data_IF_998590612977
#
_entry.id   IF_998590612977
#
_cell.length_a   1.000
_cell.length_b   1.000
_cell.length_c   1.000
_cell.angle_alpha   90.00
_cell.angle_beta   90.00
_cell.angle_gamma   90.00
#
_symmetry.space_group_name_H-M   'P 1'
#
loop_
_entity.id
_entity.type
_entity.pdbx_description
1 polymer ?
#
# COMPACT_ATOMS: atom_id res chain seq x y z
N UNK A 1 5.92 -24.24 0.23
CA UNK A 1 7.11 -22.97 0.08
C UNK A 1 7.30 -22.20 -1.04
N UNK A 2 6.36 -22.00 -1.65
CA UNK A 2 6.58 -21.15 -2.70
C UNK A 2 5.65 -19.93 -2.53
N UNK A 3 4.90 -19.57 -1.73
CA UNK A 3 3.83 -19.10 -1.27
C UNK A 3 4.56 -18.38 -0.18
N UNK A 4 4.94 -18.72 0.75
CA UNK A 4 5.81 -18.25 1.75
C UNK A 4 7.21 -17.42 1.55
N UNK A 5 7.92 -18.22 0.39
CA UNK A 5 8.54 -17.56 -0.33
C UNK A 5 8.53 -16.24 -0.78
N UNK A 6 7.28 -16.27 -2.11
CA UNK A 6 6.28 -14.98 -2.22
C UNK A 6 6.62 -13.94 -1.34
N UNK A 7 5.60 -14.42 0.00
CA UNK A 7 5.01 -13.25 0.31
C UNK A 7 6.09 -12.72 1.57
N UNK A 8 7.14 -13.24 1.87
CA UNK A 8 8.54 -12.33 2.55
C UNK A 8 8.99 -12.03 1.47
N UNK A 9 9.28 -11.99 -0.10
CA UNK A 9 9.84 -11.67 -1.10
C UNK A 9 8.88 -9.87 -0.99
N UNK A 10 7.70 -9.92 -1.48
CA UNK A 10 7.18 -8.76 -1.73
C UNK A 10 7.81 -8.21 -0.06
N UNK A 11 7.04 -8.38 1.20
CA UNK A 11 7.76 -7.64 2.52
C UNK A 11 8.75 -7.04 2.49
N UNK A 12 10.56 -7.93 1.61
CA UNK A 12 11.71 -7.60 1.46
C UNK A 12 11.96 -6.74 0.50
N UNK A 13 11.03 -6.66 -0.72
CA UNK A 13 10.74 -5.52 -1.88
C UNK A 13 10.01 -4.48 -1.58
N UNK A 14 9.25 -4.31 -0.69
CA UNK A 14 8.09 -3.24 -0.77
C UNK A 14 8.27 -2.66 0.39
N UNK A 15 9.34 -3.10 1.51
CA UNK A 15 9.42 -2.47 3.31
C UNK A 15 10.04 -0.90 2.69
N UNK A 16 10.32 -0.60 3.34
CA UNK A 16 11.23 0.54 3.98
C UNK A 16 12.44 0.29 2.99
N UNK A 17 12.96 1.33 2.09
CA UNK A 17 14.27 0.58 1.54
C UNK A 17 15.21 0.77 2.26
N UNK A 18 15.44 1.02 3.38
CA UNK A 18 16.86 1.35 4.08
C UNK A 18 16.94 -0.41 5.17
N UNK A 19 15.88 -0.95 5.13
CA UNK A 19 15.51 -1.97 5.78
C UNK A 19 16.76 -3.21 5.00
N UNK A 20 17.43 -3.65 5.78
CA UNK A 20 18.65 -5.16 5.33
C UNK A 20 17.56 -5.99 4.95
N UNK A 21 17.00 -6.44 6.23
CA UNK A 21 15.80 -7.40 6.26
C UNK A 21 14.04 -7.33 6.45
N UNK A 22 13.24 -8.09 5.77
CA UNK A 22 11.73 -7.93 6.29
C UNK A 22 12.11 -7.19 7.35
N UNK A 23 12.34 -8.41 8.45
CA UNK A 23 12.17 -8.21 9.91
C UNK A 23 12.87 -6.89 10.45
N UNK A 24 13.62 -6.08 9.69
CA UNK A 24 14.29 -4.91 10.29
C UNK A 24 13.10 -3.32 10.01
N UNK A 25 11.63 -3.89 8.81
CA UNK A 25 10.80 -3.39 9.29
C UNK A 25 9.95 -3.44 9.26
N UNK A 26 9.59 -4.62 9.49
CA UNK A 26 7.79 -5.37 10.38
C UNK A 26 8.45 -6.66 11.32
N UNK A 27 8.01 -6.40 12.72
CA UNK A 27 8.19 -7.82 13.41
C UNK A 27 7.36 -8.85 12.46
N UNK A 28 8.83 -9.90 12.74
CA UNK A 28 8.92 -11.51 12.74
C UNK A 28 7.78 -12.18 12.65
N UNK A 29 7.34 -12.03 14.15
CA UNK A 29 5.52 -12.62 14.45
C UNK A 29 4.31 -12.10 13.47
N UNK A 30 4.64 -10.95 13.28
CA UNK A 30 3.69 -10.28 12.01
C UNK A 30 3.61 -10.72 10.88
N UNK A 31 4.88 -10.80 10.41
CA UNK A 31 5.48 -11.75 9.15
C UNK A 31 4.90 -12.87 8.73
N UNK A 32 5.59 -13.85 9.91
CA UNK A 32 4.65 -15.01 9.70
C UNK A 32 3.17 -15.50 10.08
N UNK A 33 2.39 -14.52 11.12
CA UNK A 33 1.23 -15.00 11.06
C UNK A 33 0.56 -14.08 9.61
N UNK A 34 1.02 -12.93 9.06
CA UNK A 34 0.51 -13.17 7.39
C UNK A 34 0.82 -13.73 6.45
N UNK A 35 1.64 -15.02 6.38
CA UNK A 35 1.53 -16.34 5.70
C UNK A 35 0.92 -17.20 6.12
N UNK A 36 0.60 -17.37 7.26
CA UNK A 36 -0.10 -18.33 8.27
C UNK A 36 -1.46 -18.49 7.98
N UNK A 37 -2.24 -16.78 7.88
CA UNK A 37 -3.45 -16.30 7.36
C UNK A 37 -3.56 -16.93 6.07
N UNK A 38 -2.81 -16.89 5.01
CA UNK A 38 -3.49 -17.50 3.59
C UNK A 38 -3.49 -19.08 3.59
N UNK A 39 -2.32 -19.66 4.22
CA UNK A 39 -1.67 -20.88 3.94
C UNK A 39 -3.21 -21.96 5.04
N UNK A 40 -3.68 -21.08 6.10
CA UNK A 40 -4.45 -21.99 7.18
C UNK A 40 -6.10 -22.15 6.28
N UNK A 41 -6.25 -20.67 5.67
CA UNK A 41 -7.50 -20.46 5.24
C UNK A 41 -7.40 -21.01 3.43
N UNK A 42 -6.23 -21.84 3.15
CA UNK A 42 -6.31 -21.67 2.09
C UNK A 42 -6.78 -20.61 1.02
N UNK A 43 -6.58 -19.69 1.23
CA UNK A 43 -6.98 -18.74 0.26
C UNK A 43 -5.79 -17.80 -1.24
N UNK A 44 -4.17 -18.57 -0.80
CA UNK A 44 -3.00 -18.16 -1.43
C UNK A 44 -3.80 -17.97 -3.03
N UNK A 45 -4.67 -19.01 -3.64
CA UNK A 45 -4.81 -19.28 -5.09
C UNK A 45 -6.10 -18.27 -5.32
N UNK A 46 -6.74 -17.66 -4.51
CA UNK A 46 -8.01 -17.33 -4.80
C UNK A 46 -7.53 -15.37 -4.54
N UNK A 47 -6.34 -15.26 -3.89
CA UNK A 47 -5.70 -13.82 -3.52
C UNK A 47 -4.78 -13.18 -4.68
N UNK A 48 -3.87 -14.08 -5.03
CA UNK A 48 -3.71 -14.09 -6.56
C UNK A 48 -4.50 -13.80 -8.03
N UNK A 49 -5.81 -14.26 -7.75
CA UNK A 49 -6.65 -13.88 -9.13
C UNK A 49 -6.97 -11.99 -9.41
N UNK A 50 -6.51 -11.45 -8.25
CA UNK A 50 -6.84 -10.25 -8.41
C UNK A 50 -5.76 -9.82 -9.17
N UNK A 51 -4.45 -10.19 -8.88
CA UNK A 51 -3.42 -9.54 -10.08
C UNK A 51 -4.07 -9.99 -11.88
N UNK A 52 -4.55 -11.01 -11.50
CA UNK A 52 -5.09 -11.78 -12.70
C UNK A 52 -5.86 -10.94 -13.33
N UNK A 53 -7.33 -10.69 -12.47
CA UNK A 53 -8.55 -9.43 -12.96
C UNK A 53 -7.90 -7.91 -13.29
N UNK A 54 -7.51 -7.57 -12.89
CA UNK A 54 -7.01 -6.57 -12.77
C UNK A 54 -6.16 -6.02 -13.72
N UNK A 55 -5.07 -7.49 -14.33
CA UNK A 55 -4.26 -7.34 -15.52
C UNK A 55 -5.01 -7.21 -16.83
N UNK A 56 -6.15 -7.89 -16.54
CA UNK A 56 -6.94 -8.13 -17.76
C UNK A 56 -8.30 -7.08 -17.85
N UNK A 57 -8.66 -6.07 -17.02
CA UNK A 57 -9.27 -5.50 -16.79
C UNK A 57 -8.96 -3.94 -17.55
N UNK A 58 -9.49 -3.89 -19.14
CA UNK A 58 -9.00 -2.97 -19.96
C UNK A 58 -9.85 -1.97 -19.73
N UNK A 59 -10.68 -1.83 -18.61
CA UNK A 59 -11.35 -0.86 -18.45
C UNK A 59 -10.46 0.35 -16.70
N UNK A 60 -9.75 -0.25 -16.79
CA UNK A 60 -8.74 0.41 -16.26
C UNK A 60 -7.77 1.74 -16.76
N UNK A 61 -7.55 1.35 -18.18
CA UNK A 61 -7.01 2.06 -18.98
C UNK A 61 -7.85 3.26 -19.36
N UNK A 62 -8.83 3.01 -19.40
CA UNK A 62 -9.97 4.22 -19.86
C UNK A 62 -10.18 5.57 -19.34
N UNK A 63 -9.56 6.33 -20.02
CA UNK A 63 -10.18 7.35 -19.33
C UNK A 63 -11.33 7.70 -18.60
N UNK A 64 -11.34 8.52 -17.30
CA UNK A 64 -12.61 8.57 -16.48
C UNK A 64 -12.64 9.86 -16.06
N UNK A 65 -14.16 10.49 -15.77
CA UNK A 65 -14.24 11.95 -15.25
C UNK A 65 -13.53 11.69 -13.67
N UNK A 66 -12.65 13.15 -13.67
CA UNK A 66 -12.10 13.56 -12.66
C UNK A 66 -12.93 13.06 -11.65
N UNK A 67 -12.38 12.69 -9.95
CA UNK A 67 -13.49 12.47 -8.91
C UNK A 67 -13.54 13.74 -8.39
N UNK A 68 -14.68 13.80 -7.50
CA UNK A 68 -15.34 15.09 -6.87
C UNK A 68 -15.12 15.10 -5.38
N UNK A 69 -14.99 13.86 -4.47
CA UNK A 69 -14.44 13.24 -3.50
C UNK A 69 -13.48 13.78 -3.01
N UNK A 70 -13.42 14.74 -1.60
CA UNK A 70 -11.91 15.28 -1.86
C UNK A 70 -10.72 14.07 -1.04
N UNK A 71 -9.89 13.64 -1.42
CA UNK A 71 -8.69 13.08 -1.15
C UNK A 71 -7.80 13.57 -0.83
N UNK A 72 -6.91 12.48 0.33
CA UNK A 72 -5.73 12.91 0.48
C UNK A 72 -4.57 11.93 -0.21
N UNK A 73 -3.23 11.93 -0.61
CA UNK A 73 -2.17 11.04 -0.46
C UNK A 73 -1.16 10.84 0.13
N UNK A 74 -1.01 9.79 0.74
CA UNK A 74 0.01 9.55 2.00
C UNK A 74 0.91 9.10 1.22
N UNK A 75 2.41 9.86 0.14
CA UNK A 75 3.49 8.81 -0.56
C UNK A 75 4.49 8.47 0.31
N UNK A 76 4.90 7.19 0.04
CA UNK A 76 5.51 6.05 0.87
C UNK A 76 7.10 6.72 0.09
N UNK A 77 7.88 5.37 1.00
CA UNK A 77 9.44 5.83 0.25
C UNK A 77 9.82 5.14 -0.82
N UNK A 78 8.49 4.00 -0.74
CA UNK A 78 8.69 3.23 -1.92
C UNK A 78 8.13 2.83 -2.93
N UNK A 79 8.02 2.59 -4.02
CA UNK A 79 7.15 2.19 -5.63
C UNK A 79 5.95 3.22 -5.55
N UNK A 80 5.67 3.79 -4.65
CA UNK A 80 4.61 4.81 -5.02
C UNK A 80 5.51 5.68 -5.54
N UNK A 81 5.01 5.99 -7.36
CA UNK A 81 5.57 6.77 -8.44
C UNK A 81 4.28 7.62 -8.26
N UNK A 82 3.41 8.06 -7.69
CA UNK A 82 2.81 9.35 -7.15
C UNK A 82 2.98 10.39 -7.55
N UNK A 83 2.39 10.74 -8.72
CA UNK A 83 3.23 12.15 -9.15
C UNK A 83 2.03 13.30 -9.15
N UNK A 84 2.30 14.65 -8.43
CA UNK A 84 1.16 14.85 -7.70
C UNK A 84 0.59 15.72 -8.82
N UNK A 85 0.98 16.18 -9.77
CA UNK A 85 0.47 17.30 -10.70
C UNK A 85 -0.63 16.18 -12.23
N UNK A 86 -0.48 14.76 -11.88
CA UNK A 86 -0.91 13.82 -12.74
C UNK A 86 -2.33 13.16 -12.04
N UNK A 87 -1.93 13.01 -10.45
CA UNK A 87 -3.47 13.12 -9.35
C UNK A 87 -4.13 13.79 -9.54
N UNK A 88 -3.75 14.95 -9.41
CA UNK A 88 -5.07 15.93 -9.42
C UNK A 88 -5.93 16.72 -10.38
N UNK A 89 -5.36 15.99 -11.90
CA UNK A 89 -6.64 15.54 -13.11
C UNK A 89 -7.05 14.81 -12.90
N UNK A 90 -7.29 14.12 -12.61
CA UNK A 90 -7.68 12.57 -12.27
C UNK A 90 -8.89 12.56 -10.62
N UNK A 91 -8.07 13.39 -9.53
CA UNK A 91 -8.70 12.92 -8.35
C UNK A 91 -8.60 14.55 -7.75
N UNK A 92 -9.75 14.56 -6.60
CA UNK A 92 -10.10 16.07 -5.86
C UNK A 92 -8.93 16.26 -4.51
N UNK A 93 -7.92 16.23 -5.16
CA UNK A 93 -6.79 16.35 -4.11
C UNK A 93 -6.97 17.63 -3.35
N UNK A 94 -7.32 17.26 -1.87
CA UNK A 94 -7.14 18.19 -0.87
C UNK A 94 -5.75 18.12 0.07
N UNK A 95 -5.01 17.13 0.47
CA UNK A 95 -4.22 16.96 0.73
C UNK A 95 -3.21 15.89 0.03
N UNK A 96 -1.76 15.97 0.35
CA UNK A 96 -0.43 15.71 -0.24
C UNK A 96 0.25 15.43 1.22
N UNK A 97 0.82 15.08 1.37
CA UNK A 97 1.87 14.34 2.55
C UNK A 97 2.86 13.37 1.61
N UNK A 98 4.37 14.31 2.47
CA UNK A 98 5.38 12.86 1.66
C UNK A 98 6.10 12.51 3.03
N UNK A 99 5.99 11.12 3.28
CA UNK A 99 6.22 10.56 4.53
C UNK A 99 7.90 10.40 4.38
N UNK A 100 8.29 10.60 6.07
CA UNK A 100 9.64 9.79 6.30
C UNK A 100 10.45 8.84 6.51
N UNK A 101 9.02 7.91 6.67
CA UNK A 101 9.40 7.04 7.49
C UNK A 101 8.11 5.90 6.31
N UNK A 102 8.83 4.38 6.65
CA UNK A 102 7.72 3.11 5.80
C UNK A 102 7.71 3.23 4.20
N UNK A 103 7.63 1.79 3.84
CA UNK A 103 7.23 1.57 2.55
C UNK A 103 5.50 1.67 2.37
N UNK A 104 5.53 0.33 1.79
CA UNK A 104 4.23 -0.30 1.24
C UNK A 104 3.40 -0.53 1.73
N UNK A 105 4.11 -1.24 3.35
CA UNK A 105 3.19 -1.44 4.47
C UNK A 105 2.95 -0.64 5.57
N UNK A 106 2.81 0.22 4.82
CA UNK A 106 2.81 2.07 6.05
C UNK A 106 2.38 1.82 6.84
N UNK A 107 0.94 0.63 7.28
CA UNK A 107 -0.02 0.45 8.39
C UNK A 107 0.74 -0.53 9.21
N UNK A 108 2.02 -1.25 8.94
CA UNK A 108 2.79 -2.13 10.35
C UNK A 108 4.21 -1.61 10.30
N UNK A 109 4.86 -0.71 8.86
CA UNK A 109 6.00 -0.45 9.16
C UNK A 109 5.93 1.13 9.68
N UNK A 110 5.06 1.80 9.82
CA UNK A 110 5.09 3.58 10.57
C UNK A 110 3.38 3.90 10.62
N UNK A 111 2.99 3.21 11.74
CA UNK A 111 1.64 3.04 12.02
C UNK A 111 1.40 4.61 12.38
N UNK A 112 2.29 5.18 13.47
CA UNK A 112 2.09 6.52 13.70
C UNK A 112 2.15 7.63 12.85
N UNK A 113 2.53 7.60 11.62
CA UNK A 113 3.14 8.55 10.34
C UNK A 113 1.56 8.55 9.85
N UNK A 114 1.14 6.97 9.29
CA UNK A 114 -0.41 6.87 9.07
C UNK A 114 -1.45 7.26 9.80
N UNK A 115 -1.67 6.98 11.29
CA UNK A 115 -2.58 7.55 11.89
C UNK A 115 -2.53 9.44 12.20
N UNK A 116 -1.29 9.80 12.42
CA UNK A 116 -1.13 11.55 12.13
C UNK A 116 -1.82 11.58 10.91
N UNK A 117 -1.85 11.21 9.36
CA UNK A 117 -1.70 11.87 8.60
C UNK A 117 -3.34 11.67 8.00
N UNK A 118 -3.92 10.42 8.65
CA UNK A 118 -5.43 10.45 8.33
C UNK A 118 -5.96 10.98 9.41
N UNK A 119 -5.81 11.11 10.48
CA UNK A 119 -6.38 11.64 11.66
C UNK A 119 -6.23 13.58 11.18
N UNK A 120 -5.09 13.83 10.94
CA UNK A 120 -5.44 15.35 10.01
C UNK A 120 -6.24 15.64 9.12
N UNK A 121 -6.74 14.51 8.00
CA UNK A 121 -6.97 14.70 6.57
C UNK A 121 -8.68 14.25 7.20
N UNK A 122 -9.08 13.46 8.33
CA UNK A 122 -10.48 13.18 8.50
C UNK A 122 -10.94 14.36 9.35
N UNK A 123 -9.91 14.93 10.22
CA UNK A 123 -10.69 15.99 11.11
C UNK A 123 -11.02 16.92 10.82
N UNK A 124 -10.22 17.30 9.01
CA UNK A 124 -10.75 18.98 8.33
C UNK A 124 -12.21 18.80 7.64
N UNK A 125 -12.93 17.65 8.19
CA UNK A 125 -14.32 17.53 7.64
C UNK A 125 -15.32 17.95 8.39
N UNK A 126 -14.85 17.92 9.90
CA UNK A 126 -15.39 18.53 11.59
C UNK A 126 -15.88 19.95 11.62
#
# INVERSE_FOLDING_TARGET
MGQLAWIIEKFKEWTDPRANLPEDAVDREVLLTNASLYWFTGTAGSSANLYFETANDQSLWMPRPRGTVPTAVAVSLTQDVAIRKFAEKDHNIVRWTELERGGHFMALEAPEFLVADLRAFFGSFH
#
